data_IF_632451187851
#
_entry.id   IF_632451187851
#
_cell.length_a   1.000
_cell.length_b   1.000
_cell.length_c   1.000
_cell.angle_alpha   90.00
_cell.angle_beta   90.00
_cell.angle_gamma   90.00
#
_symmetry.space_group_name_H-M   'P 1'
#
loop_
_entity.id
_entity.type
_entity.pdbx_description
1 polymer ?
#
# COMPACT_ATOMS: atom_id res chain seq x y z
N UNK A 1 22.05 -4.93 11.87
CA UNK A 1 21.06 -3.88 11.65
C UNK A 1 19.85 -4.66 11.10
N UNK A 2 18.47 -4.44 11.10
CA UNK A 2 17.24 -5.34 10.77
C UNK A 2 17.23 -4.50 9.63
N UNK A 3 17.11 -5.23 7.95
CA UNK A 3 16.79 -4.79 6.90
C UNK A 3 15.69 -4.09 7.05
N UNK A 4 15.02 -2.95 6.88
CA UNK A 4 13.63 -2.76 6.47
C UNK A 4 12.54 -3.64 5.79
N UNK A 5 11.87 -3.84 6.13
CA UNK A 5 10.93 -5.23 5.02
C UNK A 5 10.06 -4.37 4.32
N UNK A 6 9.62 -3.29 4.54
CA UNK A 6 8.62 -2.81 3.58
C UNK A 6 9.32 -0.87 3.45
N UNK A 7 9.33 -0.13 2.69
CA UNK A 7 9.62 1.14 2.51
C UNK A 7 7.96 1.42 1.60
N UNK A 8 7.54 2.53 1.95
CA UNK A 8 6.29 3.02 1.70
C UNK A 8 6.57 4.64 1.14
N UNK A 9 6.46 4.57 -0.22
CA UNK A 9 6.58 5.71 -0.64
C UNK A 9 5.06 6.22 -1.50
N UNK A 10 5.06 7.69 -1.61
CA UNK A 10 3.66 8.43 -2.46
C UNK A 10 4.42 9.25 -3.45
N UNK A 11 4.02 8.60 -4.78
CA UNK A 11 4.29 9.70 -5.60
C UNK A 11 3.73 10.98 -5.67
N UNK A 12 2.58 10.84 -5.20
CA UNK A 12 1.85 12.09 -5.59
C UNK A 12 2.51 13.72 -4.63
N UNK A 13 3.19 13.29 -3.25
CA UNK A 13 3.27 14.07 -2.42
C UNK A 13 5.15 13.84 -2.07
N UNK A 14 5.64 12.61 -2.79
CA UNK A 14 7.27 12.37 -2.32
C UNK A 14 7.50 12.17 -1.27
N UNK A 15 6.51 11.37 0.12
CA UNK A 15 6.90 11.01 1.19
C UNK A 15 7.41 9.71 0.72
N UNK A 16 8.26 9.60 1.64
CA UNK A 16 9.10 7.59 1.80
C UNK A 16 9.77 7.64 2.95
N UNK A 17 8.95 6.50 3.66
CA UNK A 17 9.26 5.64 4.68
C UNK A 17 9.43 4.06 5.02
N UNK A 18 10.26 4.05 5.71
CA UNK A 18 11.05 2.63 5.69
C UNK A 18 10.89 1.95 7.00
N UNK A 19 9.83 0.80 7.01
CA UNK A 19 9.56 -0.02 8.41
C UNK A 19 10.08 -1.38 7.85
N UNK A 20 10.32 -1.89 9.54
CA UNK A 20 10.70 -3.20 9.89
C UNK A 20 9.53 -4.11 9.82
N UNK A 21 8.15 -3.73 9.71
CA UNK A 21 7.19 -4.66 10.10
C UNK A 21 5.94 -3.90 9.26
N UNK A 22 5.12 -5.23 8.78
CA UNK A 22 4.48 -4.78 7.82
C UNK A 22 2.72 -4.24 8.24
N UNK A 23 2.58 -4.44 9.51
CA UNK A 23 1.73 -3.89 10.33
C UNK A 23 1.75 -2.26 10.10
N UNK A 24 2.93 -1.77 10.83
CA UNK A 24 3.50 -0.13 10.78
C UNK A 24 2.99 0.55 9.42
N UNK A 25 3.57 -0.43 7.95
CA UNK A 25 3.73 0.13 6.86
C UNK A 25 2.22 -0.46 6.29
N UNK A 26 1.05 -0.84 7.00
CA UNK A 26 0.19 -0.88 6.65
C UNK A 26 -0.60 0.34 6.99
N UNK A 27 -0.70 0.45 8.12
CA UNK A 27 -1.39 1.34 8.85
C UNK A 27 -1.25 3.01 8.47
N UNK A 28 0.24 3.14 8.01
CA UNK A 28 1.01 3.84 7.15
C UNK A 28 -0.09 4.57 5.96
N UNK A 29 -0.09 3.31 5.65
CA UNK A 29 -0.98 3.28 4.04
C UNK A 29 -2.39 4.05 3.94
N UNK A 30 -3.07 3.25 5.16
CA UNK A 30 -4.46 3.79 5.04
C UNK A 30 -4.36 5.35 5.53
N UNK A 31 -3.54 5.48 6.81
CA UNK A 31 -3.71 7.04 7.16
C UNK A 31 -3.31 8.19 6.23
N UNK A 32 -2.25 8.20 5.11
CA UNK A 32 -1.84 8.80 4.29
C UNK A 32 -3.14 9.02 3.44
N UNK A 33 -3.56 8.18 3.36
CA UNK A 33 -5.29 7.71 1.87
C UNK A 33 -5.76 8.60 2.57
N UNK A 34 -6.28 8.48 3.84
CA UNK A 34 -7.54 8.99 4.77
C UNK A 34 -7.36 10.72 5.07
N UNK A 35 -6.12 11.05 5.40
CA UNK A 35 -5.16 12.41 5.42
C UNK A 35 -4.83 13.11 4.34
N UNK A 36 -4.80 12.33 3.19
CA UNK A 36 -4.14 13.36 2.22
C UNK A 36 -5.21 12.79 0.72
N UNK A 37 -5.79 11.64 0.65
CA UNK A 37 -6.54 11.32 -0.71
C UNK A 37 -5.67 10.90 -1.22
N UNK A 38 -4.57 10.49 -1.10
CA UNK A 38 -3.27 9.89 -2.37
C UNK A 38 -3.11 8.19 -1.69
N UNK A 39 -2.90 8.09 -3.21
CA UNK A 39 -2.80 6.30 -2.98
C UNK A 39 -0.89 5.96 -3.12
N UNK A 40 -0.52 5.87 -2.24
CA UNK A 40 1.12 5.83 -1.08
C UNK A 40 1.17 3.78 -2.13
N UNK A 41 2.53 4.10 -2.66
CA UNK A 41 2.80 2.49 -3.42
C UNK A 41 4.05 1.90 -1.79
N UNK A 42 3.75 0.91 -1.72
CA UNK A 42 4.85 0.29 -1.09
C UNK A 42 5.74 -0.69 -2.08
N UNK A 43 7.32 -1.06 -1.70
CA UNK A 43 7.86 -1.71 -2.18
C UNK A 43 8.39 -2.89 -1.04
N UNK A 44 8.09 -3.90 -0.83
CA UNK A 44 8.42 -5.20 -0.22
C UNK A 44 10.02 -5.23 -0.53
N UNK A 45 11.04 -5.21 0.32
CA UNK A 45 12.28 -5.87 0.63
C UNK A 45 12.28 -7.17 0.86
N UNK A 46 13.22 -8.10 -0.06
CA UNK A 46 12.75 -9.22 -0.44
C UNK A 46 12.36 -10.35 0.23
N UNK A 47 11.58 -10.02 0.26
CA UNK A 47 10.75 -11.56 1.20
C UNK A 47 11.08 -12.94 0.55
N UNK A 48 11.07 -13.76 1.30
CA UNK A 48 11.00 -15.66 1.09
C UNK A 48 9.69 -15.59 0.44
N UNK A 49 9.75 -16.37 -0.34
CA UNK A 49 8.78 -16.56 -1.50
C UNK A 49 7.52 -16.87 -0.67
N UNK A 50 6.39 -16.30 -1.16
CA UNK A 50 5.15 -16.59 -0.40
C UNK A 50 3.98 -15.80 0.18
N UNK A 51 4.39 -14.27 -0.47
CA UNK A 51 3.32 -13.12 0.11
C UNK A 51 3.30 -12.32 -1.42
N UNK A 52 2.42 -13.02 -2.81
CA UNK A 52 2.23 -12.87 -3.55
C UNK A 52 0.93 -13.10 -2.90
N UNK A 53 -0.35 -11.04 -3.26
CA UNK A 53 -1.56 -11.13 -3.60
C UNK A 53 -1.84 -11.04 -2.20
N UNK A 54 -1.95 -9.74 -1.56
CA UNK A 54 -3.13 -9.51 -0.44
C UNK A 54 -2.92 -7.63 -0.40
N UNK A 55 -2.97 -7.45 -1.82
CA UNK A 55 -3.17 -5.80 -1.89
C UNK A 55 -4.46 -5.53 -2.85
N UNK A 56 -5.41 -6.23 -2.61
CA UNK A 56 -6.61 -6.27 -3.79
C UNK A 56 -7.70 -6.70 -2.24
N UNK A 57 -8.21 -6.03 -1.73
CA UNK A 57 -8.76 -6.66 -0.79
C UNK A 57 -9.19 -5.23 -0.03
N UNK A 58 -8.96 -3.73 0.13
CA UNK A 58 -9.14 -2.89 0.74
C UNK A 58 -9.73 -1.96 -0.81
N UNK A 59 -11.17 -2.46 -1.15
CA UNK A 59 -12.20 -2.02 -1.74
C UNK A 59 -12.85 -2.28 -3.21
N UNK A 60 -13.17 -3.68 -3.59
CA UNK A 60 -14.02 -4.32 -4.26
C UNK A 60 -15.40 -3.26 -3.94
N UNK A 61 -15.23 -2.14 -4.38
CA UNK A 61 -16.31 -1.30 -4.61
C UNK A 61 -16.85 -2.10 -6.17
N UNK A 62 -17.76 -2.84 -6.17
CA UNK A 62 -18.47 -3.67 -6.82
C UNK A 62 -19.38 -2.32 -7.62
N UNK A 63 -18.77 -1.51 -8.30
CA UNK A 63 -19.64 -0.42 -9.51
C UNK A 63 -19.17 -0.79 -10.65
N UNK A 64 -20.31 -2.49 -10.96
CA UNK A 64 -20.26 -2.59 -12.24
C UNK A 64 -21.76 -1.15 -13.33
N UNK A 65 -20.81 0.12 -13.16
CA UNK A 65 -21.72 1.14 -13.61
C UNK A 65 -21.02 1.48 -14.90
N UNK A 66 -20.81 1.14 -15.97
CA UNK A 66 -20.85 1.63 -17.28
C UNK A 66 -21.40 0.57 -18.41
N UNK A 67 -22.78 0.30 -18.68
CA UNK A 67 -23.18 1.39 -19.50
C UNK A 67 -23.20 0.52 -21.12
N UNK A 68 -24.21 -0.08 -21.77
CA UNK A 68 -24.80 0.49 -22.86
C UNK A 68 -25.78 -0.21 -23.40
N UNK A 69 -26.71 0.17 -23.81
CA UNK A 69 -28.06 -0.07 -24.77
C UNK A 69 -28.88 -1.72 -24.65
#
# INVERSE_FOLDING_TARGET
>A
MSTPRATVACPTCGLEERFSKLADARLRIEEHRAETGHDPAWELGRFAPGVEKMGDEAGVCGVNLDEND
#
